data_IF_437061073536
#
_entry.id   IF_437061073536
#
_cell.length_a   1.000
_cell.length_b   1.000
_cell.length_c   1.000
_cell.angle_alpha   90.00
_cell.angle_beta   90.00
_cell.angle_gamma   90.00
#
_symmetry.space_group_name_H-M   'P 1'
#
loop_
_entity.id
_entity.type
_entity.pdbx_description
1 polymer ?
#
# COMPACT_ATOMS: atom_id res chain seq x y z
N UNK A 1 -4.26 -17.42 14.89
CA UNK A 1 -4.69 -16.75 14.16
C UNK A 1 -3.32 -16.27 13.17
N UNK A 2 -3.54 -16.13 11.96
CA UNK A 2 -2.44 -15.54 11.28
C UNK A 2 -2.40 -13.88 11.34
N UNK A 3 -1.24 -13.60 11.54
CA UNK A 3 -1.32 -11.93 11.62
C UNK A 3 -1.01 -11.89 10.26
N UNK A 4 -1.98 -10.61 9.84
CA UNK A 4 -1.97 -9.97 8.85
C UNK A 4 -1.87 -8.66 8.26
N UNK A 5 -0.70 -7.75 7.74
CA UNK A 5 -1.05 -6.28 7.44
C UNK A 5 -1.46 -6.04 6.34
N UNK A 6 -2.01 -5.07 5.95
CA UNK A 6 -1.85 -4.83 4.42
C UNK A 6 -0.41 -4.14 3.94
N UNK A 7 -0.44 -4.31 2.80
CA UNK A 7 0.97 -3.44 1.61
C UNK A 7 -0.01 -2.70 0.69
N UNK A 8 0.06 -1.48 0.75
CA UNK A 8 0.52 -0.96 -0.35
C UNK A 8 1.45 -0.11 -1.09
N UNK A 9 1.30 0.31 -1.99
CA UNK A 9 2.70 0.93 -2.93
C UNK A 9 2.51 1.79 -4.18
N UNK A 10 3.00 2.92 -4.24
CA UNK A 10 3.27 3.99 -5.42
C UNK A 10 4.10 3.40 -6.51
N UNK A 11 3.60 3.27 -7.56
CA UNK A 11 4.92 2.67 -8.60
C UNK A 11 4.95 3.52 -9.59
N UNK A 12 5.96 3.72 -10.21
CA UNK A 12 6.64 4.33 -11.58
C UNK A 12 6.22 3.24 -12.90
N UNK A 13 5.72 4.12 -13.60
CA UNK A 13 5.44 2.45 -14.69
C UNK A 13 5.97 3.35 -16.23
N UNK A 14 6.31 2.94 -17.09
CA UNK A 14 6.73 3.01 -18.33
C UNK A 14 5.48 2.92 -19.10
N UNK A 15 5.44 4.31 -19.74
CA UNK A 15 4.40 3.94 -20.73
C UNK A 15 4.53 3.80 -22.35
N UNK A 16 4.18 2.68 -22.67
CA UNK A 16 3.84 1.88 -23.92
C UNK A 16 4.39 2.58 -25.17
N UNK A 17 3.54 3.98 -25.10
CA UNK A 17 3.77 4.59 -26.96
C UNK A 17 4.52 5.84 -26.31
N UNK A 18 5.44 5.57 -25.09
CA UNK A 18 6.69 6.87 -25.07
C UNK A 18 8.06 6.75 -26.00
N UNK A 19 7.89 7.76 -26.57
CA UNK A 19 8.78 8.03 -27.60
C UNK A 19 10.70 7.60 -26.96
N UNK A 20 10.38 8.13 -25.91
CA UNK A 20 11.78 8.16 -24.68
C UNK A 20 12.12 6.89 -24.31
N UNK A 21 11.81 6.19 -24.44
CA UNK A 21 11.81 4.61 -23.20
C UNK A 21 13.25 4.05 -23.05
N UNK A 22 13.77 4.42 -23.50
CA UNK A 22 15.60 4.06 -23.16
C UNK A 22 15.81 5.02 -21.75
N UNK A 23 15.27 6.15 -22.14
CA UNK A 23 15.62 7.68 -20.83
C UNK A 23 15.02 7.14 -20.11
N UNK A 24 14.04 6.78 -20.18
CA UNK A 24 12.65 6.38 -19.38
C UNK A 24 12.64 4.97 -18.24
N UNK A 25 13.73 4.37 -19.29
CA UNK A 25 14.25 3.02 -18.40
C UNK A 25 15.10 3.08 -17.40
N UNK A 26 16.42 3.54 -18.26
CA UNK A 26 17.63 4.08 -17.20
C UNK A 26 16.82 5.05 -15.69
N UNK A 27 16.19 6.35 -16.19
CA UNK A 27 15.59 6.46 -14.91
C UNK A 27 14.76 6.26 -13.83
N UNK A 28 14.39 4.61 -14.57
CA UNK A 28 13.67 3.61 -13.90
C UNK A 28 14.58 2.81 -12.75
N UNK A 29 15.43 2.66 -13.54
CA UNK A 29 16.79 1.84 -12.95
C UNK A 29 17.32 2.62 -11.74
N UNK A 30 17.39 3.41 -12.22
CA UNK A 30 18.00 4.33 -10.91
C UNK A 30 17.01 5.07 -9.72
N UNK A 31 16.06 5.06 -10.03
CA UNK A 31 15.08 5.78 -8.66
C UNK A 31 14.85 4.61 -8.09
N UNK A 32 14.63 2.89 -8.62
CA UNK A 32 14.79 2.01 -7.94
C UNK A 32 16.15 1.32 -7.42
N UNK A 33 17.37 2.05 -7.42
CA UNK A 33 18.31 1.51 -7.22
C UNK A 33 18.56 1.73 -5.73
N UNK A 34 19.56 1.12 -4.65
CA UNK A 34 19.58 1.11 -3.29
C UNK A 34 20.05 2.60 -2.88
N UNK A 35 20.68 3.33 -3.55
CA UNK A 35 21.03 4.51 -3.02
C UNK A 35 19.85 5.46 -3.36
N UNK A 36 19.15 5.23 -4.33
CA UNK A 36 18.00 6.61 -4.78
C UNK A 36 16.80 6.18 -3.55
N UNK A 37 16.80 5.02 -3.47
CA UNK A 37 15.77 4.66 -2.30
C UNK A 37 16.12 4.71 -1.44
N UNK A 38 17.03 4.86 -0.48
CA UNK A 38 17.50 5.25 0.56
C UNK A 38 17.64 6.58 1.11
N UNK A 39 18.22 7.59 -0.16
CA UNK A 39 17.66 8.95 -0.28
C UNK A 39 16.64 9.05 -0.12
N UNK A 40 15.82 8.84 -0.34
CA UNK A 40 14.48 9.20 -0.67
C UNK A 40 13.43 8.86 0.39
N UNK A 41 13.81 7.64 0.96
CA UNK A 41 13.03 7.17 2.55
C UNK A 41 13.81 8.18 3.45
N UNK A 42 15.22 8.41 3.33
CA UNK A 42 15.59 9.74 4.70
C UNK A 42 14.72 10.87 4.27
N UNK A 43 14.92 11.45 3.17
CA UNK A 43 13.60 12.81 2.56
C UNK A 43 12.32 13.25 2.76
N UNK A 44 11.69 11.84 2.44
CA UNK A 44 10.39 11.71 2.97
C UNK A 44 9.68 11.27 3.76
N UNK A 45 10.70 11.12 4.48
CA UNK A 45 10.22 9.95 5.53
C UNK A 45 9.25 8.83 5.30
N UNK A 46 9.19 8.07 3.91
CA UNK A 46 8.70 7.11 3.67
C UNK A 46 9.48 5.86 3.74
N UNK A 47 8.96 4.57 3.99
CA UNK A 47 9.30 3.25 4.32
C UNK A 47 9.78 3.12 2.67
N UNK A 48 11.19 2.99 2.07
CA UNK A 48 11.27 2.64 0.67
C UNK A 48 10.76 1.04 0.75
N UNK A 49 10.47 0.95 -0.81
CA UNK A 49 9.97 -0.50 -1.02
C UNK A 49 11.20 -1.13 -1.41
N UNK A 50 12.90 -1.71 -0.79
CA UNK A 50 13.98 -2.44 -1.01
C UNK A 50 13.97 -2.99 0.20
N UNK A 51 13.87 -4.24 0.41
CA UNK A 51 13.92 -5.41 1.33
C UNK A 51 15.69 -4.79 2.26
N UNK A 52 16.60 -4.63 0.84
CA UNK A 52 17.75 -4.40 1.81
C UNK A 52 18.46 -3.04 1.83
N UNK A 53 17.88 -2.13 1.41
CA UNK A 53 17.82 -0.69 2.34
C UNK A 53 16.95 -1.01 3.62
N UNK A 54 15.48 -1.63 3.94
CA UNK A 54 15.19 -1.63 5.09
C UNK A 54 15.62 -2.14 6.48
N UNK A 55 16.51 -3.24 5.94
CA UNK A 55 17.64 -4.40 6.36
C UNK A 55 18.93 -3.71 6.58
N UNK A 56 19.14 -2.63 5.94
CA UNK A 56 20.45 -2.04 6.10
C UNK A 56 19.99 -1.34 7.64
N UNK A 57 21.72 -1.60 8.19
CA UNK A 57 21.18 -0.83 9.74
C UNK A 57 21.50 0.61 10.01
N UNK A 58 22.43 0.74 9.23
CA UNK A 58 22.42 2.38 8.70
C UNK A 58 21.60 3.05 8.28
N UNK A 59 20.40 2.63 7.70
CA UNK A 59 19.50 3.09 7.28
C UNK A 59 18.56 3.46 8.89
N UNK A 60 18.36 5.16 9.07
CA UNK A 60 17.40 5.42 9.93
C UNK A 60 16.10 6.21 9.13
N UNK A 61 15.22 5.77 10.23
CA UNK A 61 13.53 6.40 9.97
C UNK A 61 13.11 5.96 11.23
N UNK A 62 11.95 6.91 11.10
CA UNK A 62 11.24 7.14 12.30
C UNK A 62 10.51 5.67 12.46
N UNK A 63 10.51 4.68 13.53
CA UNK A 63 9.48 3.47 12.86
C UNK A 63 10.13 2.02 12.47
N UNK A 64 11.02 2.68 11.75
CA UNK A 64 11.89 1.08 11.19
C UNK A 64 12.61 0.14 11.85
N UNK A 65 12.14 -0.09 13.29
CA UNK A 65 12.43 -1.16 13.61
C UNK A 65 11.28 -1.76 13.88
N UNK A 66 9.56 -0.96 14.00
CA UNK A 66 8.96 -1.38 13.70
C UNK A 66 7.94 -2.21 12.73
N UNK A 67 8.65 -1.51 11.74
CA UNK A 67 8.45 -2.01 10.15
C UNK A 67 9.26 -3.40 10.16
N UNK A 68 10.67 -3.48 10.31
CA UNK A 68 11.38 -4.70 10.54
C UNK A 68 10.82 -6.20 11.01
N UNK A 69 10.18 -5.49 12.06
CA UNK A 69 9.42 -6.47 13.06
C UNK A 69 7.96 -6.98 12.53
N UNK A 70 7.38 -5.94 11.74
CA UNK A 70 6.07 -6.86 10.98
C UNK A 70 6.63 -7.22 9.83
N UNK A 71 7.49 -6.95 8.76
CA UNK A 71 7.99 -7.78 7.69
C UNK A 71 8.50 -9.01 8.00
N UNK A 72 8.71 -8.92 9.32
CA UNK A 72 9.26 -10.80 10.16
C UNK A 72 7.50 -11.85 10.82
N UNK A 73 6.80 -10.68 11.31
CA UNK A 73 5.78 -11.19 12.68
C UNK A 73 4.46 -11.26 11.24
N UNK A 74 4.23 -10.88 10.45
CA UNK A 74 3.04 -10.55 9.83
C UNK A 74 3.37 -10.93 7.93
N UNK A 75 2.55 -11.56 7.64
CA UNK A 75 2.27 -11.87 6.01
C UNK A 75 1.09 -10.87 5.57
N UNK A 76 2.17 -10.27 4.31
CA UNK A 76 1.92 -9.26 3.56
C UNK A 76 0.43 -9.62 2.65
N UNK A 77 -0.47 -8.53 2.96
CA UNK A 77 -1.39 -8.99 1.66
C UNK A 77 -1.58 -7.59 1.17
N UNK A 78 -1.59 -7.48 -0.35
CA UNK A 78 -1.99 -6.69 -0.99
C UNK A 78 -3.33 -6.41 -1.52
N UNK A 79 -4.37 -5.44 -1.25
CA UNK A 79 -5.39 -4.65 -1.46
C UNK A 79 -5.59 -5.72 -2.70
N UNK A 80 -7.28 -5.93 -2.46
CA UNK A 80 -8.35 -6.73 -3.63
C UNK A 80 -7.81 -5.78 -4.87
N UNK A 81 -7.41 -6.05 -5.70
CA UNK A 81 -7.98 -5.43 -6.89
C UNK A 81 -9.27 -5.20 -7.55
N UNK A 82 -9.98 -3.77 -7.78
CA UNK A 82 -11.18 -3.98 -8.31
C UNK A 82 -11.02 -2.30 -9.05
N UNK A 83 -11.86 -2.73 -10.31
CA UNK A 83 -11.61 -1.15 -11.15
C UNK A 83 -12.07 0.09 -9.80
N UNK A 84 -12.97 -0.26 -9.22
CA UNK A 84 -13.29 1.15 -8.54
C UNK A 84 -12.74 1.12 -6.65
N UNK A 85 -11.44 0.29 -6.96
CA UNK A 85 -10.68 0.58 -5.38
C UNK A 85 -10.65 1.67 -3.95
N UNK A 86 -10.97 2.74 -5.12
CA UNK A 86 -10.64 3.87 -4.62
C UNK A 86 -11.88 4.19 -3.70
N UNK A 87 -13.46 3.86 -4.57
CA UNK A 87 -14.88 3.97 -3.96
C UNK A 87 -14.80 3.33 -3.15
N UNK A 88 -14.49 1.81 -3.47
CA UNK A 88 -14.72 0.70 -2.21
C UNK A 88 -13.93 1.45 -0.81
N UNK A 89 -12.89 1.85 -1.00
CA UNK A 89 -11.93 1.91 0.54
C UNK A 89 -12.82 2.92 1.04
N UNK A 90 -12.72 4.40 0.28
CA UNK A 90 -14.08 5.54 0.86
C UNK A 90 -15.68 5.43 1.07
N UNK A 91 -15.64 4.43 0.66
CA UNK A 91 -17.37 3.76 0.93
C UNK A 91 -16.63 2.90 2.58
N UNK A 92 -16.12 2.16 2.64
CA UNK A 92 -15.54 1.56 3.68
C UNK A 92 -14.86 2.27 4.82
N UNK A 93 -14.25 3.62 4.40
CA UNK A 93 -13.89 4.10 5.41
C UNK A 93 -15.03 5.30 6.13
N UNK A 94 -16.26 5.35 5.31
CA UNK A 94 -17.54 6.05 6.05
C UNK A 94 -18.27 5.23 6.66
N UNK A 95 -18.10 4.35 6.73
CA UNK A 95 -18.96 3.05 7.46
C UNK A 95 -18.10 2.67 8.88
N UNK A 96 -16.80 3.08 8.73
CA UNK A 96 -15.99 3.29 9.66
C UNK A 96 -16.48 4.17 10.50
N UNK A 97 -16.22 5.42 9.94
CA UNK A 97 -16.25 6.51 10.48
C UNK A 97 -17.74 6.73 11.69
N UNK A 98 -18.92 6.47 10.81
CA UNK A 98 -20.36 5.91 11.40
C UNK A 98 -20.20 4.99 13.00
N UNK A 99 -19.11 4.00 12.87
CA UNK A 99 -18.81 3.33 14.31
C UNK A 99 -18.42 4.08 14.95
N UNK A 100 -17.04 5.11 14.63
CA UNK A 100 -16.37 5.63 15.53
C UNK A 100 -17.25 6.64 16.16
N UNK A 101 -18.14 7.22 15.20
CA UNK A 101 -19.47 8.27 16.06
C UNK A 101 -20.15 7.39 16.99
N UNK A 102 -20.29 5.98 17.32
CA UNK A 102 -21.59 5.39 17.98
C UNK A 102 -22.49 5.01 17.04
N UNK A 103 -22.23 5.63 16.03
CA UNK A 103 -23.77 5.48 14.95
C UNK A 103 -24.67 4.52 14.53
N UNK A 104 -23.18 3.12 14.94
CA UNK A 104 -23.62 2.17 14.67
C UNK A 104 -22.75 0.94 15.14
N UNK A 105 -23.17 -0.39 15.36
CA UNK A 105 -22.11 -1.24 16.27
C UNK A 105 -21.36 -1.86 15.48
N UNK A 106 -20.39 -2.78 15.70
CA UNK A 106 -19.13 -3.38 15.11
C UNK A 106 -19.78 -4.14 14.43
N UNK A 107 -20.95 -5.19 14.56
CA UNK A 107 -21.63 -6.27 13.84
C UNK A 107 -21.92 -5.52 12.74
N UNK A 108 -22.96 -4.28 12.42
CA UNK A 108 -23.35 -3.25 11.39
C UNK A 108 -22.07 -2.25 10.74
N UNK A 109 -21.26 -2.16 11.37
CA UNK A 109 -19.90 -1.68 10.65
C UNK A 109 -19.49 -2.63 9.59
N UNK A 110 -19.05 -4.01 10.23
CA UNK A 110 -18.43 -5.05 9.68
C UNK A 110 -19.39 -5.62 8.53
N UNK A 111 -20.97 -5.51 8.59
CA UNK A 111 -21.70 -5.82 7.79
C UNK A 111 -21.68 -5.11 6.59
N UNK A 112 -21.44 -3.48 6.75
CA UNK A 112 -21.79 -2.25 5.88
C UNK A 112 -20.45 -2.60 4.70
N UNK A 113 -19.33 -2.45 5.69
CA UNK A 113 -18.13 -2.95 4.95
C UNK A 113 -17.90 -4.22 4.05
N UNK A 114 -18.45 -4.71 4.15
CA UNK A 114 -18.78 -6.27 3.52
C UNK A 114 -19.63 -5.86 2.16
N UNK A 115 -20.70 -5.36 2.22
CA UNK A 115 -21.32 -4.98 1.10
C UNK A 115 -20.54 -3.82 0.53
N UNK A 116 -20.03 -3.43 1.10
CA UNK A 116 -19.41 -2.47 0.06
C UNK A 116 -18.04 -3.07 -0.86
N UNK A 117 -17.24 -4.37 -0.25
CA UNK A 117 -16.09 -5.01 -1.20
C UNK A 117 -17.46 -5.39 -2.34
N UNK A 118 -18.27 -6.46 -1.53
CA UNK A 118 -19.24 -7.08 -2.80
C UNK A 118 -19.71 -6.38 -3.95
N UNK A 119 -20.46 -4.69 -3.52
CA UNK A 119 -20.62 -3.79 -4.47
C UNK A 119 -19.65 -3.72 -5.67
N UNK A 120 -18.66 -3.68 -5.01
CA UNK A 120 -17.47 -3.04 -6.00
C UNK A 120 -16.79 -4.41 -6.66
N UNK A 121 -16.45 -5.27 -6.12
CA UNK A 121 -16.23 -6.68 -6.37
C UNK A 121 -16.80 -7.18 -7.59
N UNK A 122 -18.24 -7.40 -7.34
CA UNK A 122 -19.38 -7.74 -8.62
C UNK A 122 -19.31 -6.90 -9.18
N UNK A 123 -18.68 -5.53 -10.09
CA UNK A 123 -18.23 -4.71 -11.00
C UNK A 123 -17.51 -4.99 -11.85
N UNK A 124 -15.72 -6.28 -10.93
CA UNK A 124 -15.00 -6.06 -11.73
C UNK A 124 -14.80 -7.57 -12.19
N UNK A 125 -15.77 -8.24 -13.00
CA UNK A 125 -15.79 -9.96 -13.95
C UNK A 125 -15.59 -8.99 -14.96
N UNK A 126 -14.19 -9.43 -15.15
CA UNK A 126 -13.96 -9.20 -16.50
C UNK A 126 -13.96 -10.25 -17.77
#
# INVERSE_FOLDING_TARGET
>A
DEKVTNIATWQYVLNKNSDHKEAALKFLQYVSGYEASKNYGQLTKMCPARLDVIEDKNFDLDGIEMIRQYLKDYKLKARPLCADSIEAVSSMGTEFQKYMLGQKTEAEFFAGAQNCIDQYYKKASY
#
